data_IF_254126133221
#
_entry.id   IF_254126133221
#
_cell.length_a   1.000
_cell.length_b   1.000
_cell.length_c   1.000
_cell.angle_alpha   90.00
_cell.angle_beta   90.00
_cell.angle_gamma   90.00
#
_symmetry.space_group_name_H-M   'P 1'
#
loop_
_entity.id
_entity.type
_entity.pdbx_description
1 polymer ?
#
# COMPACT_ATOMS: atom_id res chain seq x y z
N UNK A 1 81.68 -30.21 33.90
CA UNK A 1 81.88 -29.13 33.36
C UNK A 1 81.26 -29.82 32.06
N UNK A 2 79.52 -29.35 31.69
CA UNK A 2 79.43 -29.26 30.37
C UNK A 2 79.00 -27.69 29.80
N UNK A 3 79.23 -27.09 28.80
CA UNK A 3 78.28 -26.06 27.88
C UNK A 3 77.57 -26.01 27.84
N UNK A 4 76.59 -24.88 28.06
CA UNK A 4 75.15 -24.46 27.55
C UNK A 4 75.37 -23.33 26.34
N UNK A 5 74.56 -24.83 25.44
CA UNK A 5 74.27 -24.51 24.26
C UNK A 5 73.16 -23.29 23.84
N UNK A 6 73.41 -21.90 23.04
CA UNK A 6 72.20 -21.23 23.99
C UNK A 6 71.79 -21.05 22.01
N UNK A 7 70.22 -21.11 22.02
CA UNK A 7 69.59 -21.04 20.64
C UNK A 7 69.06 -20.09 20.46
N UNK A 8 69.12 -19.58 19.51
CA UNK A 8 68.72 -18.36 19.15
C UNK A 8 67.49 -18.58 18.31
N UNK A 9 66.39 -17.90 18.92
CA UNK A 9 65.20 -18.23 17.92
C UNK A 9 65.05 -16.98 16.98
N UNK A 10 65.29 -16.96 16.21
CA UNK A 10 64.33 -16.25 14.73
C UNK A 10 63.47 -15.84 14.39
N UNK A 11 62.84 -14.86 15.52
CA UNK A 11 61.61 -14.52 14.83
C UNK A 11 61.60 -14.12 13.66
N UNK A 12 60.52 -14.67 12.72
CA UNK A 12 60.25 -14.16 11.02
C UNK A 12 58.92 -13.60 11.34
N UNK A 13 58.91 -12.15 11.94
CA UNK A 13 57.47 -11.67 11.81
C UNK A 13 57.42 -11.92 9.87
N UNK A 14 56.01 -12.42 9.89
CA UNK A 14 55.48 -12.33 8.88
C UNK A 14 54.39 -11.15 8.95
N UNK A 15 54.53 -9.72 7.80
CA UNK A 15 53.84 -8.71 8.13
C UNK A 15 52.65 -9.05 7.33
N UNK A 16 51.76 -9.85 7.45
CA UNK A 16 50.19 -10.15 7.02
C UNK A 16 49.60 -8.36 6.84
N UNK A 17 49.89 -7.88 5.44
CA UNK A 17 49.55 -6.77 4.99
C UNK A 17 48.26 -7.44 4.76
N UNK A 18 47.33 -7.21 5.23
CA UNK A 18 45.81 -7.72 5.62
C UNK A 18 45.06 -6.58 4.42
N UNK A 19 44.99 -6.90 3.45
CA UNK A 19 43.68 -6.36 2.10
C UNK A 19 42.38 -6.77 2.77
N UNK A 20 42.53 -5.60 3.50
CA UNK A 20 40.98 -4.95 3.93
C UNK A 20 40.01 -4.90 2.74
N UNK A 21 39.18 -6.02 2.55
CA UNK A 21 37.80 -6.31 1.47
C UNK A 21 37.18 -4.90 2.09
N UNK A 22 37.00 -3.92 1.56
CA UNK A 22 36.32 -3.01 2.01
C UNK A 22 35.18 -3.69 1.27
N UNK A 23 34.34 -4.54 1.82
CA UNK A 23 32.85 -4.91 1.73
C UNK A 23 32.30 -3.53 1.76
N UNK A 24 32.02 -2.84 0.27
CA UNK A 24 30.94 -1.79 0.63
C UNK A 24 29.94 -2.04 0.66
N UNK A 25 29.78 -1.20 2.20
CA UNK A 25 28.36 -1.31 2.97
C UNK A 25 27.25 -0.36 2.13
N UNK A 26 26.54 -1.81 0.95
CA UNK A 26 25.67 -1.42 0.62
C UNK A 26 24.13 -0.96 1.59
N UNK A 27 24.34 0.64 0.56
CA UNK A 27 23.30 1.13 1.46
C UNK A 27 21.70 0.77 1.80
N UNK A 28 21.56 0.21 2.90
CA UNK A 28 20.56 -0.77 3.05
C UNK A 28 19.15 0.93 2.72
N UNK A 29 19.24 2.22 2.68
CA UNK A 29 18.40 2.68 2.32
C UNK A 29 17.91 2.30 1.16
N UNK A 30 16.22 2.48 1.42
CA UNK A 30 15.53 2.41 0.10
C UNK A 30 15.12 3.45 -0.88
N UNK A 31 15.67 4.37 -1.72
CA UNK A 31 16.16 5.99 -2.09
C UNK A 31 14.77 6.18 -2.92
N UNK A 32 13.85 4.89 -3.87
CA UNK A 32 12.60 5.17 -4.95
C UNK A 32 12.20 3.73 -4.61
N UNK A 33 11.35 3.89 -5.06
CA UNK A 33 10.00 2.92 -5.51
C UNK A 33 9.00 3.05 -6.71
N UNK A 34 9.24 1.62 -7.83
CA UNK A 34 8.65 1.89 -9.20
C UNK A 34 7.52 1.83 -8.54
N UNK A 35 5.90 3.14 -9.15
CA UNK A 35 4.98 3.08 -8.78
C UNK A 35 4.03 2.94 -9.74
N UNK A 36 5.00 2.60 -11.32
CA UNK A 36 3.92 2.51 -12.49
C UNK A 36 4.66 2.14 -13.85
N UNK A 37 4.32 1.34 -14.73
CA UNK A 37 4.97 0.61 -15.34
C UNK A 37 4.21 0.00 -16.43
N UNK A 38 3.89 0.96 -17.55
CA UNK A 38 3.47 0.68 -18.43
C UNK A 38 4.46 0.13 -20.03
N UNK A 39 4.17 -1.20 -20.26
CA UNK A 39 4.78 -1.85 -21.15
C UNK A 39 5.53 -2.52 -20.52
N UNK A 40 7.33 -2.81 -20.90
CA UNK A 40 8.13 -3.73 -20.44
C UNK A 40 9.41 -2.74 -20.16
N UNK A 41 9.74 -3.33 -18.37
CA UNK A 41 10.72 -2.40 -17.31
C UNK A 41 11.61 -3.72 -17.11
N UNK A 42 13.04 -2.98 -16.83
CA UNK A 42 13.59 -3.84 -16.64
C UNK A 42 14.88 -3.55 -15.77
N UNK A 43 15.07 -4.02 -14.37
CA UNK A 43 15.11 -3.98 -13.21
C UNK A 43 17.11 -4.95 -13.16
N UNK A 44 17.83 -4.09 -12.90
CA UNK A 44 19.12 -4.66 -12.65
C UNK A 44 19.64 -4.35 -11.29
N UNK A 45 19.42 -5.27 -10.17
CA UNK A 45 20.41 -4.90 -8.80
C UNK A 45 21.68 -4.55 -8.51
N UNK A 46 22.37 -3.48 -7.75
CA UNK A 46 23.60 -3.16 -7.50
C UNK A 46 24.22 -4.87 -7.45
N UNK A 47 25.54 -4.97 -8.24
CA UNK A 47 26.39 -6.18 -7.76
C UNK A 47 25.95 -6.87 -8.93
N UNK A 48 24.57 -7.21 -9.31
CA UNK A 48 24.48 -8.26 -10.29
C UNK A 48 24.50 -8.31 -11.40
N UNK A 49 24.96 -9.09 -12.72
CA UNK A 49 25.25 -9.05 -14.15
C UNK A 49 23.90 -9.19 -14.64
N UNK A 50 22.92 -9.12 -14.20
CA UNK A 50 21.85 -9.51 -15.47
C UNK A 50 20.48 -8.40 -15.15
N UNK A 51 19.82 -7.88 -16.10
CA UNK A 51 18.56 -7.79 -15.96
C UNK A 51 17.54 -8.89 -15.88
N UNK A 52 16.60 -8.35 -14.58
CA UNK A 52 15.06 -9.41 -14.20
C UNK A 52 13.88 -7.77 -14.58
N UNK A 53 12.83 -8.53 -14.96
CA UNK A 53 11.45 -7.92 -15.11
C UNK A 53 11.88 -7.29 -13.94
N UNK A 54 11.27 -5.59 -14.04
CA UNK A 54 10.71 -4.58 -13.01
C UNK A 54 9.48 -5.00 -12.90
N UNK A 55 9.10 -4.88 -11.29
CA UNK A 55 7.79 -4.82 -10.97
C UNK A 55 7.49 -3.58 -10.48
N UNK A 56 6.11 -3.73 -10.35
CA UNK A 56 5.15 -2.35 -9.56
C UNK A 56 5.77 -2.85 -7.96
N UNK A 57 6.09 -1.85 -7.26
CA UNK A 57 6.48 -1.57 -5.82
C UNK A 57 7.86 -2.02 -5.66
N UNK A 58 8.81 -2.26 -6.77
CA UNK A 58 9.99 -2.74 -6.71
C UNK A 58 10.59 -1.41 -5.88
N UNK A 59 11.33 -1.64 -4.47
CA UNK A 59 12.48 -0.84 -4.27
C UNK A 59 13.76 -0.65 -4.68
N UNK A 60 14.05 0.44 -5.19
CA UNK A 60 15.25 0.87 -5.42
C UNK A 60 16.21 1.62 -4.64
N UNK A 61 17.89 1.07 -4.72
CA UNK A 61 19.11 0.86 -3.86
C UNK A 61 20.03 1.85 -4.92
N UNK A 62 21.03 2.36 -4.00
CA UNK A 62 22.15 2.73 -4.62
C UNK A 62 22.54 1.96 -5.81
N UNK A 63 22.89 2.34 -7.00
CA UNK A 63 23.71 1.45 -7.97
C UNK A 63 22.78 0.42 -8.51
N UNK A 64 21.64 0.44 -8.40
CA UNK A 64 20.84 -0.43 -9.06
C UNK A 64 20.16 0.71 -10.07
N UNK A 65 19.99 -0.46 -11.55
CA UNK A 65 19.84 0.22 -12.79
C UNK A 65 18.51 0.10 -13.00
N UNK A 66 17.42 1.13 -13.66
CA UNK A 66 16.47 0.67 -14.14
C UNK A 66 16.20 1.26 -15.94
N UNK A 67 15.52 0.10 -17.32
CA UNK A 67 16.15 0.43 -18.44
C UNK A 67 14.26 0.06 -18.66
N UNK A 68 14.15 0.73 -19.93
CA UNK A 68 12.71 0.53 -20.42
C UNK A 68 13.04 0.61 -22.08
N UNK A 69 12.06 -0.56 -22.47
CA UNK A 69 12.28 -0.76 -23.98
C UNK A 69 11.65 0.45 -24.88
N UNK A 70 11.43 0.11 -25.84
CA UNK A 70 10.74 1.34 -27.15
C UNK A 70 9.69 1.55 -26.96
N UNK A 71 8.84 0.52 -26.33
CA UNK A 71 7.59 1.15 -25.99
C UNK A 71 6.92 1.25 -24.80
N UNK A 72 8.13 1.57 -23.56
CA UNK A 72 7.69 1.53 -22.59
C UNK A 72 7.78 2.68 -21.54
N UNK A 73 7.04 2.83 -20.46
CA UNK A 73 7.48 3.93 -19.70
C UNK A 73 6.96 3.45 -18.23
N UNK A 74 7.70 4.08 -17.55
CA UNK A 74 8.10 3.42 -15.99
C UNK A 74 7.91 5.54 -15.08
N UNK A 75 7.48 5.03 -13.72
CA UNK A 75 7.33 5.94 -12.98
C UNK A 75 8.34 5.83 -11.73
N UNK A 76 8.90 6.62 -11.10
CA UNK A 76 10.01 6.77 -9.71
C UNK A 76 9.25 7.02 -8.90
N UNK A 77 8.72 6.80 -7.69
CA UNK A 77 8.91 7.94 -6.93
C UNK A 77 9.91 7.61 -5.59
N UNK A 78 10.61 8.94 -5.45
CA UNK A 78 11.89 8.98 -4.93
C UNK A 78 11.53 9.33 -3.11
N UNK A 79 12.34 8.68 -1.92
CA UNK A 79 12.57 9.18 -0.72
C UNK A 79 12.52 10.67 -0.53
N UNK A 80 12.57 11.51 -1.89
CA UNK A 80 12.07 13.14 -1.33
C UNK A 80 11.19 13.72 -1.84
N UNK A 81 10.06 12.51 -2.08
CA UNK A 81 8.54 13.10 -2.78
C UNK A 81 8.58 13.60 -4.17
N UNK A 82 10.20 13.02 -4.89
CA UNK A 82 10.40 13.24 -6.29
C UNK A 82 9.65 12.52 -6.88
N UNK A 83 9.17 12.96 -8.31
CA UNK A 83 8.92 11.77 -9.35
C UNK A 83 10.04 11.75 -10.47
N UNK A 84 10.18 10.66 -10.70
CA UNK A 84 11.30 10.85 -12.41
C UNK A 84 10.12 9.51 -13.27
N UNK A 85 9.60 10.08 -14.59
CA UNK A 85 9.48 9.17 -15.47
C UNK A 85 10.43 9.19 -16.42
N UNK A 86 10.79 7.85 -16.31
CA UNK A 86 11.45 7.33 -17.66
C UNK A 86 10.56 6.83 -19.48
N UNK A 87 11.08 7.43 -20.12
CA UNK A 87 10.08 7.15 -21.33
C UNK A 87 10.86 6.29 -22.06
N UNK A 88 10.76 5.93 -23.33
CA UNK A 88 11.04 4.55 -23.84
C UNK A 88 12.75 4.84 -24.12
N UNK A 89 13.17 3.63 -24.57
CA UNK A 89 14.91 3.16 -25.02
C UNK A 89 15.68 4.04 -23.74
N UNK A 90 14.66 4.37 -22.74
CA UNK A 90 15.63 5.02 -21.15
C UNK A 90 16.61 4.10 -20.64
N UNK A 91 17.38 4.45 -19.64
CA UNK A 91 18.15 4.11 -18.70
C UNK A 91 18.49 4.88 -17.68
N UNK A 92 19.01 4.47 -16.40
CA UNK A 92 19.33 5.00 -15.53
C UNK A 92 19.89 4.69 -14.09
N UNK A 93 20.81 4.62 -13.33
CA UNK A 93 21.05 4.13 -12.31
C UNK A 93 20.78 4.94 -11.44
N UNK A 94 20.37 4.69 -10.63
CA UNK A 94 20.13 4.96 -9.03
C UNK A 94 20.74 5.60 -8.36
N UNK A 95 21.12 6.47 -8.09
CA UNK A 95 22.67 7.37 -7.02
C UNK A 95 21.72 7.38 -5.56
N UNK A 96 22.83 7.84 -4.54
CA UNK A 96 22.77 8.87 -3.56
C UNK A 96 21.52 9.97 -3.63
N UNK A 97 21.10 10.14 -2.37
CA UNK A 97 20.02 11.23 -2.20
C UNK A 97 20.31 12.78 -2.63
N UNK A 98 21.76 13.04 -2.79
CA UNK A 98 22.07 14.19 -3.82
C UNK A 98 21.85 14.21 -4.94
N UNK A 99 22.08 13.31 -5.93
CA UNK A 99 22.33 12.88 -6.77
C UNK A 99 21.37 12.71 -8.08
N UNK A 100 20.21 11.53 -7.12
CA UNK A 100 19.00 10.68 -7.22
C UNK A 100 19.49 9.68 -8.21
N UNK A 101 20.16 10.42 -9.54
CA UNK A 101 19.75 9.10 -10.83
C UNK A 101 21.26 9.77 -11.60
N UNK A 102 22.17 8.34 -11.56
CA UNK A 102 23.88 8.94 -13.01
C UNK A 102 23.29 8.18 -14.21
N UNK A 103 23.96 8.80 -15.22
CA UNK A 103 24.26 8.10 -16.33
C UNK A 103 22.62 8.26 -16.96
N UNK A 104 21.71 9.08 -17.06
CA UNK A 104 20.53 9.19 -18.01
C UNK A 104 20.79 9.02 -18.88
N UNK A 105 20.18 7.54 -19.56
CA UNK A 105 19.79 7.40 -21.42
C UNK A 105 18.62 7.50 -21.59
N UNK A 106 17.91 8.41 -22.69
CA UNK A 106 17.30 8.32 -23.68
C UNK A 106 15.90 9.17 -22.65
N UNK A 107 14.92 9.11 -22.68
CA UNK A 107 13.95 10.35 -22.19
C UNK A 107 13.90 10.11 -20.51
N UNK A 108 13.87 11.11 -19.92
CA UNK A 108 14.10 11.16 -18.04
C UNK A 108 13.26 12.69 -17.51
N UNK A 109 11.87 12.78 -17.86
CA UNK A 109 11.18 13.68 -17.39
C UNK A 109 11.07 13.46 -15.81
N UNK A 110 11.92 14.73 -14.85
CA UNK A 110 11.60 14.91 -13.74
C UNK A 110 10.31 15.70 -13.63
N UNK A 111 9.21 15.38 -12.62
CA UNK A 111 8.20 15.80 -12.42
C UNK A 111 7.49 15.96 -10.97
N UNK A 112 8.36 17.66 -10.75
CA UNK A 112 8.08 18.26 -9.53
C UNK A 112 6.63 18.36 -9.06
N UNK A 113 6.53 17.45 -7.93
CA UNK A 113 5.78 17.29 -6.74
C UNK A 113 5.69 18.06 -5.54
N UNK A 114 6.07 19.52 -5.64
CA UNK A 114 6.30 20.42 -4.85
C UNK A 114 5.11 19.89 -3.70
N UNK A 115 4.18 19.93 -3.85
CA UNK A 115 2.32 19.82 -3.26
C UNK A 115 2.71 18.39 -2.40
N UNK A 116 3.50 17.63 -2.51
CA UNK A 116 2.54 16.30 -1.95
C UNK A 116 4.11 15.79 -0.67
N UNK A 117 3.89 17.03 0.25
CA UNK A 117 4.66 17.26 0.99
C UNK A 117 4.60 16.25 2.30
N UNK A 118 5.65 15.48 2.84
CA UNK A 118 5.96 14.56 3.57
C UNK A 118 5.64 13.15 3.55
N UNK A 119 5.37 12.49 2.38
CA UNK A 119 4.82 10.86 1.97
C UNK A 119 5.92 10.18 1.71
N UNK A 120 7.25 10.69 1.60
CA UNK A 120 8.42 9.97 1.38
C UNK A 120 8.87 8.71 2.34
N UNK A 121 8.65 9.06 3.69
CA UNK A 121 9.19 8.56 5.03
C UNK A 121 8.19 7.55 5.10
N UNK A 122 7.07 7.52 4.81
CA UNK A 122 6.15 6.89 5.39
C UNK A 122 5.54 5.89 3.99
N UNK A 123 5.56 6.30 3.04
CA UNK A 123 5.38 5.25 2.02
C UNK A 123 6.32 3.97 1.62
N UNK A 124 7.25 4.42 1.88
CA UNK A 124 8.37 3.20 1.91
C UNK A 124 8.64 2.73 2.66
N UNK A 125 8.64 3.23 4.12
CA UNK A 125 8.49 2.09 5.59
C UNK A 125 7.09 1.40 6.07
N UNK A 126 5.89 1.81 5.33
CA UNK A 126 4.68 1.35 5.49
C UNK A 126 4.33 0.21 4.17
N UNK A 127 5.03 0.38 3.03
CA UNK A 127 5.03 -0.15 1.83
C UNK A 127 6.22 -1.96 2.39
N UNK A 128 6.89 -1.46 3.32
CA UNK A 128 7.72 -3.00 3.82
C UNK A 128 6.41 -3.48 4.59
N UNK A 129 5.78 -4.70 4.26
CA UNK A 129 5.23 -5.56 4.33
C UNK A 129 5.89 -6.19 6.14
N UNK A 130 5.02 -5.73 7.17
CA UNK A 130 5.46 -6.04 8.33
C UNK A 130 4.93 -7.78 7.97
N UNK A 131 6.43 -8.60 8.14
CA UNK A 131 6.14 -9.93 7.98
C UNK A 131 5.38 -10.62 7.85
N UNK A 132 5.49 -11.46 6.79
CA UNK A 132 4.51 -12.47 6.43
C UNK A 132 4.30 -13.66 7.37
N UNK A 133 4.94 -13.45 8.38
CA UNK A 133 5.21 -14.12 9.60
C UNK A 133 3.85 -15.04 10.38
N UNK A 134 2.26 -13.98 9.95
CA UNK A 134 1.42 -13.99 10.64
C UNK A 134 0.40 -15.32 10.42
N UNK A 135 0.92 -15.85 9.13
CA UNK A 135 -0.25 -17.05 8.09
C UNK A 135 -0.42 -18.18 9.12
N UNK A 136 0.54 -18.53 10.26
CA UNK A 136 0.43 -19.83 10.64
C UNK A 136 -0.70 -19.51 12.34
N UNK A 137 -1.59 -19.84 11.52
CA UNK A 137 -2.87 -19.77 13.19
C UNK A 137 -4.45 -19.19 12.92
N UNK A 138 -4.67 -18.94 11.88
CA UNK A 138 -5.95 -18.63 11.30
C UNK A 138 -6.96 -19.50 10.84
N UNK A 139 -7.55 -20.34 12.06
CA UNK A 139 -8.93 -20.75 11.05
C UNK A 139 -9.53 -19.98 10.91
N UNK A 140 -10.01 -20.20 9.86
CA UNK A 140 -11.87 -19.03 9.07
C UNK A 140 -12.28 -19.77 10.10
N UNK A 141 -12.50 -18.55 11.24
CA UNK A 141 -14.43 -18.96 11.44
C UNK A 141 -14.78 -18.28 10.38
N UNK A 142 -15.66 -18.52 9.27
CA UNK A 142 -16.48 -18.00 8.86
C UNK A 142 -17.65 -17.91 9.45
N UNK A 143 -18.28 -16.86 9.30
CA UNK A 143 -19.43 -15.88 10.48
C UNK A 143 -20.64 -16.64 9.43
N UNK A 144 -21.37 -17.38 10.31
CA UNK A 144 -22.81 -17.99 10.18
C UNK A 144 -23.70 -17.06 9.45
N UNK A 145 -23.69 -15.75 9.77
CA UNK A 145 -24.58 -14.36 9.05
C UNK A 145 -24.55 -14.92 7.62
N UNK A 146 -25.77 -14.77 7.16
CA UNK A 146 -26.38 -14.58 5.87
C UNK A 146 -26.01 -12.97 5.00
N UNK A 147 -25.74 -12.04 6.45
CA UNK A 147 -25.16 -10.35 5.89
C UNK A 147 -24.21 -10.28 6.27
N UNK A 148 -23.04 -10.03 5.23
CA UNK A 148 -21.77 -9.77 6.15
C UNK A 148 -21.72 -8.06 5.41
N UNK A 149 -21.83 -7.07 6.34
CA UNK A 149 -21.52 -6.23 6.14
C UNK A 149 -19.71 -5.27 5.68
N UNK A 150 -19.88 -4.42 4.84
CA UNK A 150 -18.71 -4.05 4.08
C UNK A 150 -17.81 -3.30 4.35
N UNK A 151 -18.83 -1.68 3.98
CA UNK A 151 -18.35 -0.66 4.36
C UNK A 151 -19.18 0.31 5.15
N UNK A 152 -18.70 1.08 5.76
CA UNK A 152 -18.05 1.45 6.49
C UNK A 152 -17.70 0.26 7.56
N UNK A 153 -16.42 -0.34 7.95
CA UNK A 153 -16.23 -1.20 8.77
C UNK A 153 -14.84 -0.98 9.93
N UNK A 154 -15.12 -0.69 10.85
CA UNK A 154 -14.16 -0.23 11.66
C UNK A 154 -13.63 1.00 11.40
N UNK A 155 -13.77 1.45 10.80
CA UNK A 155 -13.25 2.79 9.54
C UNK A 155 -13.45 3.95 10.58
N UNK A 156 -12.21 4.97 10.50
CA UNK A 156 -12.12 6.34 10.41
C UNK A 156 -12.43 6.96 9.56
N UNK A 157 -13.77 7.78 9.09
CA UNK A 157 -14.11 8.72 8.06
C UNK A 157 -14.38 9.53 7.97
N UNK A 158 -13.60 10.47 6.52
CA UNK A 158 -13.67 12.15 6.33
C UNK A 158 -15.22 12.25 5.84
N UNK A 159 -16.12 11.55 5.86
CA UNK A 159 -17.39 11.98 4.81
C UNK A 159 -18.26 11.76 5.99
N UNK A 160 -19.21 13.18 5.95
CA UNK A 160 -20.75 12.86 6.74
C UNK A 160 -22.19 12.33 6.01
N UNK A 161 -21.69 12.25 4.32
CA UNK A 161 -22.52 11.65 3.79
C UNK A 161 -21.94 10.04 3.27
N UNK A 162 -21.49 8.82 4.29
CA UNK A 162 -21.04 7.81 4.14
C UNK A 162 -21.82 7.19 3.11
N UNK A 163 -20.93 6.02 2.48
CA UNK A 163 -22.09 4.86 1.34
C UNK A 163 -21.88 3.69 2.01
N UNK A 164 -22.67 3.29 2.39
CA UNK A 164 -22.81 1.73 3.17
C UNK A 164 -22.77 0.87 1.98
N UNK A 165 -22.33 0.16 2.21
CA UNK A 165 -22.39 -1.54 1.44
C UNK A 165 -22.02 -2.68 2.17
N UNK A 166 -22.69 -3.90 1.94
CA UNK A 166 -22.57 -5.51 2.22
C UNK A 166 -23.03 -6.19 1.39
N UNK A 167 -22.74 -7.85 1.57
CA UNK A 167 -22.80 -8.70 1.17
C UNK A 167 -24.11 -9.45 1.55
N UNK A 168 -24.13 -10.82 0.59
CA UNK A 168 -25.38 -11.65 1.02
C UNK A 168 -24.79 -13.11 0.59
N UNK A 169 -25.26 -14.14 1.56
CA UNK A 169 -24.95 -15.31 1.00
C UNK A 169 -26.15 -15.87 0.41
N UNK A 170 -27.32 -15.38 0.66
CA UNK A 170 -28.79 -15.86 0.21
C UNK A 170 -29.83 -14.50 -0.04
N UNK A 171 -30.59 -14.95 -1.38
CA UNK A 171 -31.06 -13.47 -1.44
C UNK A 171 -32.60 -12.90 -0.29
N UNK A 172 -32.57 -12.09 0.24
CA UNK A 172 -33.94 -11.33 0.66
C UNK A 172 -34.93 -10.26 -0.07
N UNK A 173 -35.83 -10.03 0.11
CA UNK A 173 -37.11 -9.36 -0.34
C UNK A 173 -36.66 -7.88 -0.44
N UNK A 174 -35.93 -7.09 1.17
CA UNK A 174 -35.60 -5.78 0.97
C UNK A 174 -34.24 -6.18 1.93
N UNK A 175 -34.04 -4.72 2.09
CA UNK A 175 -33.56 -4.49 3.12
C UNK A 175 -32.90 -3.17 3.87
N UNK A 176 -33.01 -3.00 5.46
CA UNK A 176 -32.69 -1.86 6.23
C UNK A 176 -31.94 -1.62 6.66
N UNK A 177 -31.16 -1.03 6.69
CA UNK A 177 -30.15 0.05 7.07
C UNK A 177 -30.43 0.94 8.05
N UNK A 178 -30.28 0.46 9.06
CA UNK A 178 -30.19 0.92 10.58
C UNK A 178 -28.73 1.77 10.88
N UNK A 179 -29.02 2.55 11.54
CA UNK A 179 -27.45 3.74 11.75
C UNK A 179 -28.10 4.17 13.47
N UNK A 180 -27.01 4.10 14.28
CA UNK A 180 -27.17 4.34 15.77
C UNK A 180 -26.01 5.68 15.98
N UNK A 181 -26.10 6.16 17.17
CA UNK A 181 -25.12 6.56 17.60
C UNK A 181 -25.13 6.20 19.26
N UNK A 182 -24.79 6.81 20.35
CA UNK A 182 -24.68 6.71 21.90
C UNK A 182 -25.77 6.94 22.17
N UNK A 183 -26.83 8.08 21.26
CA UNK A 183 -28.25 7.90 21.96
C UNK A 183 -29.79 7.39 21.34
N UNK A 184 -29.31 6.46 20.49
CA UNK A 184 -29.86 5.67 20.13
C UNK A 184 -29.87 5.24 18.69
N UNK A 185 -31.28 5.02 17.96
CA UNK A 185 -31.55 5.21 16.70
C UNK A 185 -31.46 6.51 15.76
N UNK A 186 -30.43 6.89 15.10
CA UNK A 186 -30.50 8.02 14.61
C UNK A 186 -30.85 7.58 13.22
N UNK A 187 -31.01 6.85 12.22
CA UNK A 187 -31.93 6.75 11.19
C UNK A 187 -31.60 5.77 10.54
N UNK A 188 -32.85 5.35 9.96
CA UNK A 188 -33.59 4.01 8.45
C UNK A 188 -34.15 3.82 8.10
N UNK A 189 -33.49 2.82 6.45
CA UNK A 189 -33.82 3.06 5.35
C UNK A 189 -33.93 1.81 4.98
N UNK A 190 -35.17 1.92 4.22
CA UNK A 190 -35.46 0.48 3.85
C UNK A 190 -35.11 0.53 2.29
N UNK A 191 -34.21 -0.50 1.51
CA UNK A 191 -33.64 -0.49 0.32
C UNK A 191 -33.75 -1.95 -0.59
N UNK A 192 -33.52 -1.77 -1.85
CA UNK A 192 -33.39 -3.21 -2.40
C UNK A 192 -32.36 -3.91 -3.07
N UNK A 193 -30.94 -2.62 -2.64
CA UNK A 193 -29.92 -2.70 -3.28
C UNK A 193 -28.54 -3.21 -1.95
N UNK A 194 -27.43 -3.56 -2.50
CA UNK A 194 -26.90 -4.20 -1.47
C UNK A 194 -25.54 -2.63 -1.14
N UNK A 195 -25.81 -1.29 -1.98
CA UNK A 195 -25.59 -0.74 -1.40
C UNK A 195 -26.01 0.55 -1.28
N UNK A 196 -25.98 1.54 -0.44
CA UNK A 196 -26.50 2.81 0.15
C UNK A 196 -25.86 4.00 0.31
N UNK A 197 -25.80 5.26 -0.31
CA UNK A 197 -25.33 6.50 0.22
C UNK A 197 -26.25 6.86 1.14
N UNK A 198 -25.60 7.91 1.94
CA UNK A 198 -26.24 8.22 2.97
C UNK A 198 -27.04 9.49 2.58
N UNK A 199 -28.64 9.90 2.30
CA UNK A 199 -29.04 10.55 1.84
C UNK A 199 -28.67 12.03 1.65
N UNK A 200 -28.18 12.79 0.87
CA UNK A 200 -27.76 14.21 1.14
C UNK A 200 -29.01 15.20 1.33
N UNK A 201 -29.85 14.43 1.34
CA UNK A 201 -31.28 15.15 2.28
C UNK A 201 -31.44 15.41 3.54
N UNK A 202 -30.55 14.29 4.25
CA UNK A 202 -30.86 14.65 5.66
C UNK A 202 -29.78 15.40 6.27
N UNK A 203 -29.85 15.54 7.20
CA UNK A 203 -28.64 16.06 8.21
C UNK A 203 -27.27 15.22 8.12
N UNK A 204 -26.19 15.79 7.53
CA UNK A 204 -25.05 15.26 7.46
C UNK A 204 -24.80 14.60 9.26
N UNK A 205 -24.00 13.58 9.10
CA UNK A 205 -23.46 12.68 10.33
C UNK A 205 -22.31 14.01 10.94
N UNK A 206 -22.75 14.04 12.96
CA UNK A 206 -21.87 14.92 13.58
C UNK A 206 -20.25 14.33 13.48
N UNK A 207 -19.29 15.13 12.92
CA UNK A 207 -17.99 15.00 12.69
C UNK A 207 -17.31 14.96 14.44
N UNK A 208 -16.56 13.76 14.22
CA UNK A 208 -15.92 13.89 15.99
C UNK A 208 -17.11 12.79 16.48
N UNK A 209 -17.89 12.43 16.37
CA UNK A 209 -19.04 11.60 16.63
C UNK A 209 -18.59 9.97 16.17
N UNK A 210 -18.79 8.72 16.96
CA UNK A 210 -19.02 7.51 16.57
C UNK A 210 -20.07 7.13 16.13
N UNK A 211 -20.09 6.13 15.65
CA UNK A 211 -21.86 5.61 14.94
C UNK A 211 -21.69 3.95 15.29
N UNK A 212 -22.37 3.22 15.10
CA UNK A 212 -22.88 1.46 14.68
C UNK A 212 -23.91 1.73 13.78
N UNK A 213 -23.85 0.51 12.76
CA UNK A 213 -24.67 0.41 11.58
C UNK A 213 -24.96 -0.84 11.43
N UNK A 214 -26.11 -1.94 11.19
CA UNK A 214 -26.23 -2.98 10.63
C UNK A 214 -27.15 -2.96 9.46
N UNK A 215 -27.63 -4.51 9.00
CA UNK A 215 -28.43 -3.95 8.20
C UNK A 215 -29.51 -5.29 8.53
N UNK A 216 -31.05 -5.19 8.27
CA UNK A 216 -31.92 -6.74 8.25
C UNK A 216 -32.48 -6.71 7.28
N UNK A 217 -32.43 -8.02 6.68
CA UNK A 217 -32.88 -8.29 5.66
C UNK A 217 -34.35 -9.13 6.02
N UNK A 218 -35.23 -9.06 5.10
CA UNK A 218 -36.28 -9.58 4.87
C UNK A 218 -36.52 -10.78 4.20
N UNK A 219 -36.86 -11.91 4.94
CA UNK A 219 -37.20 -13.11 4.33
C UNK A 219 -38.58 -13.31 4.73
N UNK A 220 -39.63 -13.45 3.22
CA UNK A 220 -40.49 -14.10 4.13
C UNK A 220 -41.51 -13.65 5.36
N UNK A 221 -41.55 -14.35 6.41
CA UNK A 221 -42.00 -13.89 8.08
C UNK A 221 -40.98 -13.87 8.91
N UNK A 222 -39.71 -14.26 8.44
CA UNK A 222 -38.56 -13.90 9.39
C UNK A 222 -37.52 -12.69 8.72
N UNK A 223 -36.83 -11.84 9.87
CA UNK A 223 -35.60 -10.80 9.35
C UNK A 223 -34.47 -11.34 9.89
N UNK A 224 -33.55 -11.67 9.30
CA UNK A 224 -31.97 -12.00 9.75
C UNK A 224 -31.38 -10.36 9.54
N UNK A 225 -30.63 -10.15 10.74
CA UNK A 225 -29.47 -9.23 11.45
C UNK A 225 -28.23 -9.29 11.36
N UNK A 226 -27.45 -8.62 10.68
CA UNK A 226 -25.88 -8.31 10.29
C UNK A 226 -25.78 -8.21 11.67
N UNK A 227 -24.20 -8.63 12.24
CA UNK A 227 -23.34 -7.88 13.17
C UNK A 227 -23.30 -6.25 12.95
N UNK A 228 -23.16 -5.62 14.66
CA UNK A 228 -23.13 -4.18 14.31
C UNK A 228 -21.61 -3.74 13.47
N UNK A 229 -21.49 -2.91 12.78
CA UNK A 229 -20.34 -2.44 12.78
C UNK A 229 -19.89 -1.03 13.40
N UNK A 230 -18.65 -0.36 13.60
CA UNK A 230 -18.63 0.98 14.21
C UNK A 230 -17.75 1.40 12.79
N UNK A 231 -17.98 2.91 13.04
CA UNK A 231 -17.42 3.33 12.51
C UNK A 231 -17.53 5.21 12.99
N UNK A 232 -16.07 5.98 12.83
CA UNK A 232 -15.63 6.96 13.41
C UNK A 232 -15.73 8.40 12.88
N UNK A 233 -16.11 9.56 12.40
CA UNK A 233 -16.06 10.34 11.37
C UNK A 233 -14.48 11.37 12.35
N UNK A 234 -13.77 11.73 11.23
CA UNK A 234 -12.62 12.81 11.93
C UNK A 234 -13.35 14.09 12.38
N UNK A 235 -12.62 14.97 12.90
CA UNK A 235 -13.02 16.03 13.54
C UNK A 235 -13.32 17.02 12.34
N UNK A 236 -14.13 17.94 11.87
CA UNK A 236 -14.24 18.50 11.24
C UNK A 236 -13.28 19.43 10.57
N UNK A 237 -12.13 19.76 11.58
CA UNK A 237 -10.48 20.60 11.06
C UNK A 237 -10.15 19.33 10.57
N UNK A 238 -9.96 17.89 11.25
CA UNK A 238 -8.94 17.44 10.80
C UNK A 238 -9.71 16.54 9.53
N UNK A 239 -11.06 16.81 8.69
CA UNK A 239 -12.19 16.44 7.71
C UNK A 239 -11.13 17.87 6.80
N UNK A 240 -11.64 18.57 6.50
CA UNK A 240 -11.36 19.90 5.66
C UNK A 240 -9.69 19.86 5.55
N UNK A 241 -8.96 19.70 6.55
CA UNK A 241 -7.36 19.45 6.17
C UNK A 241 -7.34 18.35 5.23
N UNK A 242 -8.12 17.58 5.48
CA UNK A 242 -7.51 16.13 4.56
C UNK A 242 -8.14 16.23 2.97
N UNK A 243 -9.50 16.57 3.08
CA UNK A 243 -9.96 16.76 1.54
C UNK A 243 -9.08 18.00 0.90
N UNK A 244 -8.98 18.74 1.77
CA UNK A 244 -7.84 20.19 1.11
C UNK A 244 -6.45 19.48 0.44
N UNK A 245 -6.12 18.64 1.15
CA UNK A 245 -5.00 17.69 0.71
C UNK A 245 -4.82 16.96 -0.26
N UNK A 246 -5.71 16.32 -0.10
CA UNK A 246 -6.46 15.38 -1.27
C UNK A 246 -6.51 15.82 -2.82
N UNK A 247 -7.37 17.21 -2.52
CA UNK A 247 -7.35 17.55 -3.63
C UNK A 247 -6.42 18.48 -4.49
N UNK A 248 -5.39 18.72 -3.34
CA UNK A 248 -3.52 19.05 -4.12
C UNK A 248 -3.08 18.37 -4.69
N UNK A 249 -3.11 16.81 -3.66
CA UNK A 249 -2.19 15.35 -4.57
C UNK A 249 -3.09 15.44 -6.16
N UNK A 250 -4.84 15.29 -5.96
CA UNK A 250 -5.44 15.09 -7.10
C UNK A 250 -4.86 16.29 -8.29
N UNK A 251 -5.26 17.70 -8.27
CA UNK A 251 -5.01 18.06 -8.66
C UNK A 251 -3.45 18.03 -9.47
N UNK A 252 -2.17 17.52 -9.18
CA UNK A 252 -1.10 17.30 -9.73
C UNK A 252 -0.73 16.74 -10.17
N UNK A 253 -1.87 15.84 -10.40
CA UNK A 253 -1.90 14.10 -11.38
C UNK A 253 -3.05 14.80 -12.29
N UNK A 254 -3.68 15.88 -12.45
CA UNK A 254 -5.21 16.28 -13.38
C UNK A 254 -4.89 15.15 -15.05
N UNK A 255 -3.53 15.48 -15.22
CA UNK A 255 -3.13 14.77 -16.79
C UNK A 255 -3.07 13.46 -17.12
N UNK A 256 -3.11 12.90 -15.58
CA UNK A 256 -3.10 11.38 -15.38
C UNK A 256 -4.23 11.03 -14.51
N UNK A 257 -5.24 11.13 -14.59
CA UNK A 257 -6.07 10.95 -12.98
C UNK A 257 -6.36 9.60 -13.01
N UNK A 258 -5.33 8.68 -13.51
CA UNK A 258 -6.28 7.13 -13.32
C UNK A 258 -4.74 6.60 -12.93
N UNK A 259 -3.15 6.98 -13.04
CA UNK A 259 -2.23 6.45 -12.67
C UNK A 259 -1.83 5.73 -11.85
N UNK A 260 -1.32 4.65 -11.57
CA UNK A 260 -1.03 3.95 -10.38
C UNK A 260 0.12 4.84 -9.07
N UNK A 261 0.43 5.43 -9.98
CA UNK A 261 1.26 6.73 -8.92
C UNK A 261 0.08 7.68 -7.86
N UNK A 262 -0.65 8.20 -8.98
CA UNK A 262 -1.59 8.80 -8.26
C UNK A 262 -2.55 8.06 -6.71
N UNK A 263 -2.75 6.53 -7.37
CA UNK A 263 -3.25 6.10 -6.23
C UNK A 263 -2.14 5.51 -5.48
N UNK A 264 -1.28 5.22 -5.74
CA UNK A 264 -0.15 5.14 -4.51
C UNK A 264 0.21 6.00 -3.77
N UNK A 265 0.52 7.46 -4.10
CA UNK A 265 0.00 8.66 -2.93
C UNK A 265 -0.58 8.63 -2.28
N UNK A 266 -1.95 8.92 -3.04
CA UNK A 266 -3.39 9.01 -2.36
C UNK A 266 -3.37 7.46 -1.19
N UNK A 267 -3.03 6.54 -1.59
CA UNK A 267 -3.05 5.63 -0.40
C UNK A 267 -2.21 5.65 0.69
N UNK A 268 -1.10 6.04 0.54
CA UNK A 268 0.20 6.58 1.31
C UNK A 268 -0.22 7.56 2.34
N UNK A 269 -0.34 8.13 1.69
CA UNK A 269 -1.71 10.03 2.55
C UNK A 269 -2.64 9.29 3.60
N UNK A 270 -3.56 8.34 2.93
CA UNK A 270 -4.94 7.66 3.59
C UNK A 270 -4.28 6.84 5.03
N UNK A 271 -2.85 6.09 4.60
CA UNK A 271 -2.39 5.49 5.70
C UNK A 271 -2.37 6.28 6.63
N UNK A 272 -1.56 7.62 7.24
CA UNK A 272 -0.81 8.36 7.12
C UNK A 272 -2.48 8.84 8.39
N UNK A 273 -2.83 9.17 7.59
CA UNK A 273 -4.06 9.77 8.36
C UNK A 273 -5.12 9.02 9.33
N UNK A 274 -4.43 7.57 9.02
CA UNK A 274 -5.37 6.33 9.42
C UNK A 274 -6.87 6.25 9.01
N UNK A 275 -7.13 6.49 7.65
CA UNK A 275 -8.24 6.31 6.77
C UNK A 275 -7.85 5.06 6.03
N UNK A 276 -8.20 3.65 6.71
CA UNK A 276 -7.56 2.66 6.43
C UNK A 276 -8.70 2.51 5.11
N UNK A 277 -9.78 2.75 5.42
CA UNK A 277 -10.89 2.32 4.11
C UNK A 277 -10.30 3.04 2.83
N UNK A 278 -10.34 4.33 3.02
CA UNK A 278 -9.58 4.99 1.96
C UNK A 278 -8.78 4.23 0.74
N UNK A 279 -8.00 4.09 1.96
CA UNK A 279 -6.11 3.60 1.41
C UNK A 279 -6.61 2.40 0.86
N UNK A 280 -7.13 1.11 1.20
CA UNK A 280 -7.75 -0.15 1.02
C UNK A 280 -8.44 0.34 -0.80
N UNK A 281 -9.55 1.08 -0.61
CA UNK A 281 -9.75 1.38 -1.88
C UNK A 281 -9.08 1.89 -2.94
N UNK A 282 -7.73 2.72 -2.51
CA UNK A 282 -6.84 2.96 -3.78
C UNK A 282 -5.86 1.31 -3.83
N UNK A 283 -5.64 0.88 -3.00
CA UNK A 283 -5.02 -0.06 -3.29
C UNK A 283 -5.73 -1.14 -4.12
N UNK A 284 -6.55 -1.51 -4.26
CA UNK A 284 -7.91 -1.89 -4.46
C UNK A 284 -7.64 -1.60 -5.97
N UNK A 285 -7.27 -0.58 -6.20
CA UNK A 285 -7.13 -0.04 -7.86
C UNK A 285 -5.79 -0.14 -8.00
N UNK A 286 -4.92 -0.07 -7.53
CA UNK A 286 -3.44 -0.39 -7.60
C UNK A 286 -3.11 -2.36 -8.21
N UNK A 287 -3.94 -3.05 -7.67
CA UNK A 287 -3.74 -4.27 -7.62
C UNK A 287 -5.05 -4.64 -8.93
N UNK A 288 -5.78 -4.02 -9.59
CA UNK A 288 -6.36 -3.92 -10.71
C UNK A 288 -5.59 -3.55 -12.12
N UNK A 289 -4.55 -2.47 -11.88
CA UNK A 289 -3.93 -1.43 -13.00
C UNK A 289 -2.31 -2.68 -12.66
N UNK A 290 -2.09 -3.00 -11.54
CA UNK A 290 -0.68 -3.95 -11.65
C UNK A 290 -1.10 -5.13 -11.22
N UNK A 291 -1.71 -6.33 -11.95
CA UNK A 291 -2.56 -7.19 -12.04
C UNK A 291 -1.42 -8.62 -11.84
N UNK A 292 -0.60 -8.57 -12.21
CA UNK A 292 0.87 -9.28 -11.93
C UNK A 292 1.90 -8.89 -11.10
N UNK A 293 1.53 -7.90 -10.32
CA UNK A 293 2.15 -7.66 -9.02
C UNK A 293 1.80 -8.56 -7.71
N UNK A 294 2.71 -8.90 -6.70
CA UNK A 294 2.20 -9.42 -5.74
C UNK A 294 1.99 -8.73 -4.47
N UNK A 295 2.57 -7.28 -4.19
CA UNK A 295 2.68 -6.57 -3.07
C UNK A 295 1.37 -5.60 -3.12
N UNK A 296 0.53 -5.04 -3.76
CA UNK A 296 -0.26 -4.43 -3.51
C UNK A 296 -1.30 -5.60 -3.15
N UNK A 297 -1.21 -7.05 -3.04
CA UNK A 297 -2.30 -7.94 -2.42
C UNK A 297 -1.95 -8.03 -0.92
N UNK A 298 -0.29 -8.30 -0.95
CA UNK A 298 0.62 -8.11 0.58
C UNK A 298 -0.24 -6.91 1.22
N UNK A 299 -0.27 -5.90 0.70
CA UNK A 299 -0.45 -4.37 1.61
C UNK A 299 -2.11 -4.62 1.98
N UNK A 300 -2.57 -5.28 0.86
CA UNK A 300 -4.15 -5.30 0.89
C UNK A 300 -4.67 -5.90 2.25
N UNK A 301 -4.00 -7.59 2.26
CA UNK A 301 -4.13 -8.39 3.39
C UNK A 301 -3.34 -8.06 4.57
N UNK A 302 -2.49 -6.94 4.75
CA UNK A 302 -2.57 -5.96 5.84
C UNK A 302 -3.31 -5.01 6.51
N UNK A 303 -3.75 -4.50 5.58
CA UNK A 303 -4.58 -3.12 5.66
C UNK A 303 -6.18 -3.71 6.32
N UNK A 304 -6.71 -5.19 5.57
CA UNK A 304 -7.53 -6.12 5.70
C UNK A 304 -7.72 -6.83 7.41
N UNK A 305 -6.65 -7.33 7.57
CA UNK A 305 -6.23 -7.57 8.76
C UNK A 305 -5.98 -6.53 10.45
N UNK A 306 -5.66 -5.01 9.41
CA UNK A 306 -6.06 -4.29 10.74
C UNK A 306 -7.61 -3.67 10.86
N UNK A 307 -7.91 -3.75 9.80
CA UNK A 307 -9.53 -3.68 10.61
C UNK A 307 -10.71 -4.10 10.56
N UNK A 308 -9.78 -5.67 10.83
CA UNK A 308 -10.44 -6.98 11.44
C UNK A 308 -11.44 -7.47 10.33
N UNK A 309 -10.61 -7.34 8.93
CA UNK A 309 -12.08 -8.08 7.75
C UNK A 309 -10.33 -9.38 7.33
N UNK A 310 -10.40 -10.41 8.45
CA UNK A 310 -9.24 -11.56 8.55
C UNK A 310 -10.01 -12.47 7.36
N UNK A 311 -11.25 -13.05 6.35
CA UNK A 311 -11.61 -13.22 5.11
C UNK A 311 -10.99 -12.89 4.07
N UNK A 312 -10.85 -11.71 4.13
CA UNK A 312 -10.51 -10.82 2.90
C UNK A 312 -8.82 -10.84 2.97
N UNK A 313 -8.01 -10.56 4.26
CA UNK A 313 -6.53 -10.36 4.30
C UNK A 313 -6.15 -12.18 3.76
N UNK A 314 -6.62 -13.03 4.31
CA UNK A 314 -6.19 -13.92 3.98
C UNK A 314 -6.21 -14.89 2.58
N UNK A 315 -7.54 -14.03 2.03
CA UNK A 315 -7.76 -14.08 0.35
C UNK A 315 -6.74 -13.42 -0.84
N UNK A 316 -6.34 -11.91 0.24
CA UNK A 316 -5.53 -10.92 -0.53
C UNK A 316 -3.88 -11.77 -0.32
N UNK A 317 -3.70 -12.22 0.74
CA UNK A 317 -2.55 -12.49 1.17
C UNK A 317 -2.46 -14.15 0.40
N UNK A 318 -3.51 -14.81 -0.11
CA UNK A 318 -3.25 -16.48 -1.35
C UNK A 318 -2.99 -15.76 -2.61
N UNK A 319 -3.69 -14.41 -2.89
CA UNK A 319 -3.23 -13.85 -4.10
C UNK A 319 -1.77 -13.37 -4.59
N UNK A 320 -1.49 -13.12 -3.55
CA UNK A 320 -0.24 -12.54 -3.31
C UNK A 320 1.08 -13.69 -3.54
N UNK A 321 0.45 -14.43 -2.88
CA UNK A 321 1.39 -15.84 -2.71
C UNK A 321 1.61 -16.78 -4.03
N UNK A 322 0.55 -16.68 -4.54
CA UNK A 322 0.23 -17.04 -5.91
C UNK A 322 1.05 -16.16 -6.96
N UNK A 323 1.05 -14.76 -6.93
CA UNK A 323 1.78 -14.05 -7.91
C UNK A 323 3.25 -13.95 -7.44
N UNK A 324 3.89 -14.69 -6.46
CA UNK A 324 5.13 -14.78 -6.31
C UNK A 324 5.66 -16.02 -6.83
N UNK A 325 4.82 -17.12 -6.33
CA UNK A 325 5.34 -18.46 -7.05
C UNK A 325 5.21 -18.74 -8.79
N UNK A 326 4.49 -17.43 -9.09
CA UNK A 326 4.11 -17.96 -10.37
C UNK A 326 5.74 -17.04 -11.05
N UNK A 327 5.77 -16.19 -10.47
CA UNK A 327 7.53 -15.42 -11.03
C UNK A 327 8.89 -16.46 -11.16
N UNK A 328 8.68 -17.37 -10.11
CA UNK A 328 9.80 -18.44 -9.46
C UNK A 328 10.06 -19.56 -10.82
N UNK A 329 8.76 -19.96 -11.60
CA UNK A 329 8.67 -20.94 -12.64
C UNK A 329 8.88 -20.06 -13.75
#
# INVERSE_FOLDING_TARGET
MRPKTSLIFLLLIFSLSGIRLSIAQQSTQCLAVITEINGKALLKEAGMSQFAKAVWGARLFTGDQVATDDKSEIKLLFSDNSFIALGPNSMITISGPESRITEPAGEVKHISAAAILNLSSLTLKKMESKDAGALAGVRSITSGQAIELESPYNATIKTDHPTFSWFIKQPFDNYTVNLYNSKGLVWSKKVSELTMKYPDSEKGLEFGESYFWNVEGDYLIDTEKSANHKFTLLTTERSKEVVEQESLIRNSFREDPESSTLHSVLAAYYIDQGLLQDAINEFMVIAKINSDASLPHEILGSLYSEVGEKDKAIEELQKALTLTNKKEN
#
